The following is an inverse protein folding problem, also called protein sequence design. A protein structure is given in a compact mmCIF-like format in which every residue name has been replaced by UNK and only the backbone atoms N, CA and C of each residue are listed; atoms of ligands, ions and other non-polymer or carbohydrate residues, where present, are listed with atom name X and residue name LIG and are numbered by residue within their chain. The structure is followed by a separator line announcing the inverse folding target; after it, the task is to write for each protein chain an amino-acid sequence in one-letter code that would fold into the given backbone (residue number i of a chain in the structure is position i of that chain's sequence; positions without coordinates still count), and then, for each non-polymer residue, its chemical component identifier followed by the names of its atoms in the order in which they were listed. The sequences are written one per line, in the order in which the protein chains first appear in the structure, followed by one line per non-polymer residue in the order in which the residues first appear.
data_IF_348968387414
#
_entry.id   IF_348968387414
#
_cell.length_a   1.000
_cell.length_b   1.000
_cell.length_c   1.000
_cell.angle_alpha   90.00
_cell.angle_beta   90.00
_cell.angle_gamma   90.00
#
_symmetry.space_group_name_H-M   'P 1'
#
loop_
_entity.id
_entity.type
_entity.pdbx_description
1 polymer ?
#
# COMPACT_ATOMS: atom_id res chain seq x y z
N UNK A 1 20.64 1.85 -4.33
CA UNK A 1 19.99 0.67 -5.34
C UNK A 1 18.78 0.06 -5.00
N UNK A 2 19.34 -0.90 -3.46
CA UNK A 2 18.56 -1.97 -2.85
C UNK A 2 17.39 -1.23 -2.29
N UNK A 3 16.99 0.02 -1.59
CA UNK A 3 16.12 0.44 -1.25
C UNK A 3 14.92 0.36 -2.15
N UNK A 4 15.56 1.28 -3.43
CA UNK A 4 14.40 1.29 -4.27
C UNK A 4 13.86 -0.02 -4.89
N UNK A 5 14.46 -0.86 -4.98
CA UNK A 5 13.95 -2.63 -5.38
C UNK A 5 12.84 -2.84 -4.58
N UNK A 6 13.74 -3.27 -3.11
CA UNK A 6 12.75 -3.07 -1.57
C UNK A 6 11.47 -2.68 -1.94
N UNK A 7 11.57 -1.54 -2.28
CA UNK A 7 10.13 -0.64 -1.91
C UNK A 7 9.49 -1.00 -3.36
N UNK A 8 9.59 -0.66 -4.68
CA UNK A 8 8.85 -1.24 -5.45
C UNK A 8 8.28 -2.82 -5.39
N UNK A 9 9.16 -3.76 -4.67
CA UNK A 9 8.93 -5.28 -4.26
C UNK A 9 7.55 -4.88 -3.53
N UNK A 10 7.83 -4.69 -2.49
CA UNK A 10 6.48 -4.36 -1.33
C UNK A 10 5.60 -3.50 -1.70
N UNK A 11 5.69 -2.67 -2.90
CA UNK A 11 4.67 -2.19 -3.94
C UNK A 11 3.51 -2.94 -4.32
N UNK A 12 4.54 -3.58 -4.97
CA UNK A 12 4.02 -4.66 -6.05
C UNK A 12 2.98 -5.56 -5.26
N UNK A 13 3.85 -6.13 -3.89
CA UNK A 13 2.92 -7.18 -2.87
C UNK A 13 1.71 -6.32 -3.09
N UNK A 14 1.75 -4.89 -2.24
CA UNK A 14 0.46 -4.25 -1.77
C UNK A 14 -0.68 -4.33 -2.70
N UNK A 15 -0.16 -3.97 -3.85
CA UNK A 15 -0.92 -3.63 -5.61
C UNK A 15 -1.72 -4.98 -5.51
N UNK A 16 -1.09 -6.37 -5.41
CA UNK A 16 -1.50 -7.56 -5.45
C UNK A 16 -2.76 -7.77 -4.23
N UNK A 17 -2.19 -8.08 -2.66
CA UNK A 17 -3.06 -8.04 -2.07
C UNK A 17 -4.50 -7.39 -1.71
N UNK A 18 -4.25 -5.72 -2.27
CA UNK A 18 -5.24 -5.25 -2.58
C UNK A 18 -6.10 -5.08 -3.87
N UNK A 19 -5.74 -5.72 -4.88
CA UNK A 19 -6.23 -5.69 -5.94
C UNK A 19 -6.09 -4.21 -6.59
N UNK A 20 -5.51 -3.26 -6.24
CA UNK A 20 -5.53 -1.94 -6.69
C UNK A 20 -5.39 -1.64 -8.26
N UNK A 21 -6.65 -2.03 -8.84
CA UNK A 21 -6.81 -1.55 -10.24
C UNK A 21 -6.79 -0.09 -10.50
N UNK A 22 -7.41 0.90 -9.37
CA UNK A 22 -7.42 2.22 -9.28
C UNK A 22 -5.91 2.71 -9.41
N UNK A 23 -4.96 2.23 -9.51
CA UNK A 23 -3.43 2.50 -9.04
C UNK A 23 -2.97 2.58 -7.72
N UNK A 24 -1.05 2.62 -7.72
CA UNK A 24 -0.81 2.97 -6.53
C UNK A 24 -0.45 4.43 -5.92
N UNK A 25 -0.64 4.47 -4.77
CA UNK A 25 -0.16 6.40 -4.80
C UNK A 25 1.28 5.84 -3.71
N UNK A 26 2.06 6.82 -4.20
CA UNK A 26 3.11 6.24 -3.35
C UNK A 26 3.41 7.70 -2.60
N UNK A 27 3.17 8.11 -1.48
CA UNK A 27 2.76 9.25 -0.67
C UNK A 27 4.33 9.15 0.46
N UNK A 28 4.24 10.33 1.41
CA UNK A 28 5.12 10.19 2.52
C UNK A 28 6.66 11.27 2.03
N UNK A 29 7.11 11.72 3.21
CA UNK A 29 8.13 12.96 2.98
C UNK A 29 9.23 12.24 2.61
N UNK A 30 9.69 11.02 2.53
CA UNK A 30 10.93 10.31 1.83
C UNK A 30 10.45 10.07 0.14
N UNK A 31 9.41 9.94 -0.38
CA UNK A 31 8.86 9.79 -1.81
C UNK A 31 9.58 10.59 -2.84
N UNK A 32 8.80 11.73 -2.40
CA UNK A 32 9.30 13.14 -3.32
C UNK A 32 11.13 13.66 -3.01
N UNK A 33 11.51 13.31 -1.94
CA UNK A 33 12.97 13.37 -2.30
C UNK A 33 13.99 12.13 -2.99
N UNK A 34 13.12 10.89 -2.94
CA UNK A 34 14.31 10.40 -3.64
C UNK A 34 13.26 10.08 -5.36
N UNK A 35 12.45 10.77 -5.77
CA UNK A 35 11.74 10.74 -6.85
C UNK A 35 12.88 10.62 -8.17
N UNK A 36 13.73 11.06 -8.22
CA UNK A 36 15.03 10.99 -9.11
C UNK A 36 15.28 9.19 -9.69
N UNK A 37 15.51 8.80 -7.90
CA UNK A 37 15.91 7.30 -8.31
C UNK A 37 14.98 6.45 -8.37
N UNK A 38 13.14 6.87 -8.13
CA UNK A 38 12.15 6.02 -8.22
C UNK A 38 11.73 6.07 -9.86
N UNK A 39 11.70 7.07 -10.54
CA UNK A 39 11.97 7.58 -12.14
C UNK A 39 13.28 6.46 -12.41
N UNK A 40 14.25 6.44 -11.97
CA UNK A 40 15.02 5.62 -12.27
C UNK A 40 15.12 3.90 -13.46
N UNK A 41 13.81 3.56 -12.97
CA UNK A 41 13.13 2.32 -13.50
C UNK A 41 13.46 1.04 -12.47
N UNK A 42 14.24 1.24 -11.73
CA UNK A 42 14.43 -0.27 -10.63
C UNK A 42 13.07 -0.22 -10.05
N UNK A 43 12.59 1.09 -9.34
CA UNK A 43 11.31 1.18 -8.41
C UNK A 43 10.26 0.17 -9.22
N UNK A 44 9.96 0.31 -10.85
CA UNK A 44 8.90 -0.01 -11.54
C UNK A 44 9.28 -1.47 -12.01
N UNK A 45 10.57 -1.80 -12.17
CA UNK A 45 11.26 -3.17 -12.52
C UNK A 45 10.81 -4.19 -11.18
N UNK A 46 10.89 -3.68 -10.02
CA UNK A 46 10.84 -4.54 -8.76
C UNK A 46 9.29 -4.50 -8.79
N UNK A 47 8.20 -3.45 -8.76
CA UNK A 47 7.07 -3.95 -8.86
C UNK A 47 6.47 -4.42 -9.73
N UNK A 48 7.09 -4.95 -10.85
CA UNK A 48 6.29 -5.76 -11.70
C UNK A 48 7.00 -7.28 -11.73
N UNK A 49 7.90 -7.48 -10.82
CA UNK A 49 8.78 -8.37 -10.87
C UNK A 49 7.83 -9.53 -9.89
N UNK A 50 6.79 -10.22 -10.41
CA UNK A 50 5.62 -11.03 -9.63
C UNK A 50 5.54 -12.11 -10.47
N UNK A 51 6.91 -12.94 -11.28
CA UNK A 51 6.01 -13.46 -11.97
C UNK A 51 4.84 -13.82 -13.09
N UNK A 52 4.64 -14.84 -13.11
CA UNK A 52 2.96 -15.00 -13.56
C UNK A 52 1.98 -13.63 -13.70
N UNK A 53 1.98 -12.64 -12.32
CA UNK A 53 1.24 -11.95 -12.09
C UNK A 53 1.64 -10.72 -12.45
N UNK A 54 2.80 -10.55 -13.40
CA UNK A 54 3.76 -9.49 -13.16
C UNK A 54 2.43 -8.13 -14.72
N UNK A 55 1.71 -9.10 -15.68
CA UNK A 55 1.35 -8.81 -16.68
C UNK A 55 0.08 -8.05 -15.93
N UNK A 56 -0.43 -8.36 -14.61
CA UNK A 56 -1.38 -7.60 -14.29
C UNK A 56 -1.01 -6.71 -13.51
N UNK A 57 0.04 -6.34 -13.13
CA UNK A 57 0.58 -5.47 -12.13
C UNK A 57 1.19 -3.67 -13.44
N UNK A 58 1.68 -4.46 -14.87
CA UNK A 58 1.53 -3.46 -16.09
C UNK A 58 0.56 -2.39 -16.41
N UNK A 59 -0.49 -3.30 -15.65
CA UNK A 59 -1.80 -2.56 -16.04
C UNK A 59 -2.60 -1.32 -14.59
N UNK A 60 -1.59 -1.51 -13.84
CA UNK A 60 -1.86 -0.82 -12.79
C UNK A 60 -0.89 0.38 -12.29
N UNK A 61 -1.45 1.64 -12.71
CA UNK A 61 -0.51 2.90 -12.34
C UNK A 61 0.21 3.35 -11.24
N UNK A 62 1.17 3.49 -11.38
CA UNK A 62 1.86 4.03 -9.77
C UNK A 62 2.00 5.25 -9.91
N UNK A 63 1.83 5.97 -9.03
CA UNK A 63 1.80 7.60 -8.96
C UNK A 63 2.44 8.22 -7.90
N UNK A 64 3.47 9.07 -8.06
CA UNK A 64 4.28 9.60 -6.78
C UNK A 64 3.34 10.99 -6.49
N UNK A 65 3.13 11.07 -5.31
CA UNK A 65 2.64 12.41 -4.50
C UNK A 65 3.48 13.37 -4.07
N UNK A 66 3.22 14.73 -4.90
CA UNK A 66 4.40 15.62 -4.85
C UNK A 66 3.99 17.02 -3.91
N UNK A 67 2.51 16.88 -3.88
CA UNK A 67 1.91 17.83 -3.06
C UNK A 67 2.37 17.83 -1.61
N UNK A 68 3.19 18.83 -0.93
CA UNK A 68 3.44 18.73 0.52
C UNK A 68 1.95 18.76 1.30
N UNK A 69 1.19 19.07 1.07
CA UNK A 69 -0.27 20.17 1.96
C UNK A 69 -0.97 18.71 1.91
N UNK A 70 -0.72 17.44 0.96
CA UNK A 70 -1.23 16.31 0.78
C UNK A 70 -2.40 16.05 2.14
N UNK A 71 -1.55 15.74 3.13
CA UNK A 71 -2.05 15.36 4.28
C UNK A 71 -2.98 16.57 4.70
N UNK A 72 -2.88 17.31 5.02
CA UNK A 72 -3.62 18.32 5.23
C UNK A 72 -4.80 18.77 4.39
N UNK A 73 -5.01 18.87 3.04
CA UNK A 73 -5.64 18.51 2.19
C UNK A 73 -6.73 17.25 2.53
N UNK A 74 -6.19 16.61 2.76
CA UNK A 74 -6.99 14.93 2.91
C UNK A 74 -7.42 15.20 4.28
N UNK A 75 -6.80 15.60 5.45
CA UNK A 75 -7.52 16.20 6.84
C UNK A 75 -8.62 17.15 6.54
N UNK A 76 -8.80 18.34 5.84
CA UNK A 76 -9.99 19.06 5.48
C UNK A 76 -10.85 18.28 4.81
N UNK A 77 -10.90 17.91 3.66
CA UNK A 77 -11.85 16.69 2.99
C UNK A 77 -12.25 16.14 3.59
N UNK A 78 -12.01 15.65 4.82
CA UNK A 78 -12.75 14.44 5.56
C UNK A 78 -13.52 15.01 6.60
N UNK A 79 -12.72 15.89 7.35
CA UNK A 79 -13.69 17.02 8.11
C UNK A 79 -15.03 17.73 7.37
N UNK A 80 -14.94 17.93 6.26
CA UNK A 80 -15.56 18.93 5.16
C UNK A 80 -17.14 17.71 5.01
N UNK A 81 -16.69 16.75 4.94
CA UNK A 81 -17.07 14.90 4.48
C UNK A 81 -17.89 14.63 5.62
N UNK A 82 -17.66 15.33 6.93
CA UNK A 82 -17.98 14.54 8.29
C UNK A 82 -18.37 15.85 8.95
N UNK A 83 -19.18 16.61 8.40
CA UNK A 83 -19.97 18.00 9.37
C UNK A 83 -20.10 17.41 11.00
N UNK A 84 -20.73 16.43 11.35
CA UNK A 84 -21.03 16.44 12.60
C UNK A 84 -20.30 15.96 13.50
N UNK A 85 -19.01 16.29 13.27
CA UNK A 85 -17.83 15.45 13.77
C UNK A 85 -16.93 14.43 13.35
N UNK A 86 -15.48 14.32 13.11
CA UNK A 86 -14.77 13.41 12.50
C UNK A 86 -14.99 12.51 13.59
N UNK A 87 -15.21 10.89 12.76
CA UNK A 87 -16.18 9.57 13.61
C UNK A 87 -14.32 8.92 14.17
N UNK A 88 -14.67 8.79 15.53
CA UNK A 88 -13.37 8.57 16.13
C UNK A 88 -12.54 7.16 14.79
N UNK A 89 -11.46 7.27 14.94
CA UNK A 89 -10.62 6.21 14.48
C UNK A 89 -11.28 5.00 14.52
N UNK A 90 -12.14 3.97 13.99
CA UNK A 90 -12.63 3.06 14.60
C UNK A 90 -11.18 1.82 14.39
N UNK A 91 -11.06 1.96 15.67
CA UNK A 91 -10.10 0.84 16.25
C UNK A 91 -10.35 -0.81 14.85
N UNK A 92 -9.06 -0.43 14.02
CA UNK A 92 -8.77 -1.79 13.29
C UNK A 92 -9.25 -2.65 13.96
N UNK A 93 -10.12 -3.60 13.47
CA UNK A 93 -11.05 -4.56 14.44
C UNK A 93 -9.50 -5.61 14.14
N UNK A 94 -8.84 -6.06 15.08
CA UNK A 94 -8.51 -7.10 15.05
C UNK A 94 -8.78 -7.84 15.71
N UNK A 95 -9.80 -9.23 15.01
CA UNK A 95 -9.88 -9.88 15.14
C UNK A 95 -9.05 -11.09 15.25
N UNK A 96 -8.29 -10.86 16.59
CA UNK A 96 -7.39 -12.25 16.98
C UNK A 96 -8.28 -13.66 17.57
N UNK A 97 -9.13 -13.83 16.32
CA UNK A 97 -10.17 -15.11 16.50
C UNK A 97 -9.32 -16.08 16.88
N UNK A 98 -8.70 -16.28 18.47
CA UNK A 98 -8.86 -17.63 18.77
C UNK A 98 -7.93 -18.63 18.03
N UNK A 99 -6.49 -18.65 18.57
CA UNK A 99 -6.27 -20.07 18.99
C UNK A 99 -7.10 -20.92 19.64
N UNK A 100 -7.62 -21.99 18.55
CA UNK A 100 -8.05 -23.05 19.10
C UNK A 100 -8.93 -24.14 18.17
N UNK A 101 -7.35 -24.75 17.58
CA UNK A 101 -7.93 -26.05 16.82
C UNK A 101 -6.29 -26.53 16.61
N UNK A 102 -5.43 -26.96 17.98
CA UNK A 102 -4.63 -27.83 18.04
C UNK A 102 -5.01 -29.02 18.71
N UNK A 103 -4.81 -30.22 18.84
CA UNK A 103 -4.91 -31.47 19.25
C UNK A 103 -6.20 -32.08 19.56
N UNK A 104 -6.72 -32.80 18.50
CA UNK A 104 -7.48 -33.94 18.06
C UNK A 104 -7.79 -34.81 17.34
N UNK A 105 -6.44 -35.81 16.98
CA UNK A 105 -6.33 -36.77 16.11
C UNK A 105 -4.51 -37.21 16.32
N UNK A 106 -4.37 -38.09 17.25
CA UNK A 106 -3.61 -38.81 17.49
C UNK A 106 -3.70 -39.99 18.36
N UNK A 107 -4.98 -40.81 18.00
CA UNK A 107 -5.33 -41.53 19.07
C UNK A 107 -6.28 -42.79 18.45
N UNK A 108 -4.93 -43.75 17.22
CA UNK A 108 -5.56 -44.75 17.06
C UNK A 108 -4.49 -45.68 15.79
#
# INVERSE_FOLDING_TARGET
DLFISLYGAAAGNLALVTKATGGVFVGGGIAPKILPRLRAGEFIRAFRDKGRLGPLLERIPVRVITEPRTALIGAAACAAAHPSGIPAPSRARTTTRTRKAASRKRKR
#
